data_IF_823437531269
#
_entry.id   IF_823437531269
#
_cell.length_a   1.000
_cell.length_b   1.000
_cell.length_c   1.000
_cell.angle_alpha   90.00
_cell.angle_beta   90.00
_cell.angle_gamma   90.00
#
_symmetry.space_group_name_H-M   'P 1'
#
loop_
_entity.id
_entity.type
_entity.pdbx_description
1 polymer ?
#
# COMPACT_ATOMS: atom_id res chain seq x y z
N UNK A 1 -10.54 13.97 0.40
CA UNK A 1 -12.00 13.61 0.94
C UNK A 1 -12.38 12.70 -0.67
N UNK A 2 -12.39 11.43 -0.81
CA UNK A 2 -13.06 10.55 -1.85
C UNK A 2 -14.32 10.43 -1.84
N UNK A 3 -15.38 9.11 -2.59
CA UNK A 3 -16.89 9.42 -3.37
C UNK A 3 -16.62 8.23 -3.97
N UNK A 4 -15.68 7.22 -3.25
CA UNK A 4 -15.18 6.00 -4.47
C UNK A 4 -16.28 4.76 -3.76
N UNK A 5 -17.16 4.55 -2.79
CA UNK A 5 -17.43 3.83 -2.40
C UNK A 5 -18.90 3.11 -3.59
N UNK A 6 -19.62 2.05 -3.32
CA UNK A 6 -20.36 1.97 -4.10
C UNK A 6 -21.96 2.53 -3.75
N UNK A 7 -22.23 3.27 -5.15
CA UNK A 7 -23.26 4.18 -4.94
C UNK A 7 -22.95 5.96 -4.66
N UNK A 8 -21.67 5.83 -5.16
CA UNK A 8 -21.00 7.52 -4.66
C UNK A 8 -21.08 7.47 -3.58
N UNK A 9 -20.90 6.57 -2.52
CA UNK A 9 -20.93 7.03 -0.77
C UNK A 9 -19.49 7.60 -0.81
N UNK A 10 -19.36 8.60 0.83
CA UNK A 10 -17.99 9.28 1.05
C UNK A 10 -17.51 8.30 1.66
N UNK A 11 -16.01 7.89 1.51
CA UNK A 11 -14.92 6.99 2.30
C UNK A 11 -14.23 7.87 3.24
N UNK A 12 -14.15 8.14 4.31
CA UNK A 12 -13.41 8.17 5.65
C UNK A 12 -12.13 7.87 5.54
N UNK A 13 -11.25 8.08 5.49
CA UNK A 13 -9.70 7.67 5.73
C UNK A 13 -9.23 7.93 6.94
N UNK A 14 -8.56 7.60 7.70
CA UNK A 14 -7.68 7.84 8.67
C UNK A 14 -6.14 7.00 8.24
N UNK A 15 -5.38 7.46 8.20
CA UNK A 15 -3.83 7.08 7.69
C UNK A 15 -3.43 7.04 8.92
N UNK A 16 -2.75 5.75 8.99
CA UNK A 16 -1.53 5.73 10.19
C UNK A 16 -0.23 6.66 10.55
N UNK A 17 -0.21 6.74 11.38
CA UNK A 17 1.28 7.64 11.95
C UNK A 17 2.66 6.93 12.44
N UNK A 18 3.33 7.90 11.71
CA UNK A 18 5.14 6.90 12.47
C UNK A 18 5.15 6.61 11.60
N UNK A 19 4.64 5.81 10.16
CA UNK A 19 5.45 4.84 9.63
C UNK A 19 6.15 5.60 8.65
N UNK A 20 7.48 5.86 8.48
CA UNK A 20 8.21 6.48 8.00
C UNK A 20 8.77 6.11 6.04
N UNK A 21 8.96 4.71 6.75
CA UNK A 21 8.95 3.94 5.37
C UNK A 21 8.14 2.50 5.31
N UNK A 22 8.36 1.96 3.75
CA UNK A 22 7.69 0.49 3.71
C UNK A 22 8.28 0.18 2.63
N UNK A 23 9.14 -0.83 2.73
CA UNK A 23 9.92 -1.61 1.89
C UNK A 23 9.57 -3.10 1.39
N UNK A 24 9.39 -3.58 0.07
CA UNK A 24 9.23 -4.54 -0.62
C UNK A 24 10.39 -5.14 -1.31
N UNK A 25 10.92 -6.43 -1.46
CA UNK A 25 11.86 -6.94 -2.30
C UNK A 25 13.71 -5.34 -2.11
N UNK A 26 13.40 -5.31 -1.12
CA UNK A 26 14.71 -3.92 -1.39
C UNK A 26 14.27 -2.74 -2.12
N UNK A 27 12.61 -2.22 -2.66
CA UNK A 27 12.63 -1.14 -3.09
C UNK A 27 11.37 -0.81 -2.03
N UNK A 28 11.65 1.00 -2.08
CA UNK A 28 10.51 1.36 -0.78
C UNK A 28 8.92 1.32 -2.25
N UNK A 29 8.16 1.04 -0.92
CA UNK A 29 6.52 1.10 -1.46
C UNK A 29 5.76 2.19 -1.07
N UNK A 30 6.51 2.76 -0.07
CA UNK A 30 5.60 3.74 0.96
C UNK A 30 6.84 4.33 1.71
N UNK A 31 6.78 6.14 1.50
CA UNK A 31 8.19 6.80 2.12
C UNK A 31 7.05 7.90 3.04
N UNK A 32 6.99 8.68 4.06
CA UNK A 32 6.40 9.67 4.52
C UNK A 32 5.40 10.40 4.22
N UNK A 33 4.28 9.56 4.58
CA UNK A 33 2.66 9.20 4.27
C UNK A 33 2.48 9.24 2.92
N UNK A 34 3.04 8.84 1.74
CA UNK A 34 2.81 8.69 0.38
C UNK A 34 3.60 7.22 -0.27
N UNK A 35 2.58 6.58 -1.00
CA UNK A 35 3.24 5.57 -2.08
C UNK A 35 3.88 6.33 -2.93
N UNK A 36 5.21 5.70 -3.14
CA UNK A 36 6.38 5.49 -3.85
C UNK A 36 5.89 5.15 -5.70
N UNK A 37 4.71 4.53 -5.64
CA UNK A 37 4.72 4.44 -7.16
C UNK A 37 4.90 3.06 -7.64
N UNK A 38 5.80 2.11 -6.39
CA UNK A 38 6.75 1.22 -7.03
C UNK A 38 6.05 -0.23 -6.65
N UNK A 39 5.62 -0.89 -7.71
CA UNK A 39 5.33 -2.37 -7.95
C UNK A 39 6.38 -3.59 -7.91
N UNK A 40 6.96 -3.93 -6.62
CA UNK A 40 7.72 -4.93 -6.05
C UNK A 40 7.17 -5.95 -5.65
N UNK A 41 6.33 -6.15 -5.68
CA UNK A 41 5.77 -7.61 -5.18
C UNK A 41 5.96 -8.78 -6.02
N UNK A 42 5.80 -10.20 -5.92
CA UNK A 42 6.23 -11.22 -6.24
C UNK A 42 5.24 -12.36 -5.67
N UNK A 43 4.91 -13.20 -6.37
CA UNK A 43 4.47 -14.41 -5.88
C UNK A 43 5.23 -15.39 -5.33
N UNK A 44 5.48 -15.80 -3.81
CA UNK A 44 5.77 -16.60 -3.46
C UNK A 44 5.45 -18.00 -3.32
N UNK A 45 5.75 -18.85 -3.62
CA UNK A 45 5.43 -20.32 -4.03
C UNK A 45 5.87 -21.27 -2.86
N UNK A 46 5.81 -22.31 -2.66
CA UNK A 46 6.16 -23.37 -1.88
C UNK A 46 6.77 -24.02 -2.79
N UNK A 47 7.73 -24.42 -1.95
CA UNK A 47 8.48 -25.77 -2.37
C UNK A 47 8.06 -27.03 -2.45
N UNK A 48 7.51 -27.39 -3.34
CA UNK A 48 7.12 -29.07 -3.15
C UNK A 48 8.09 -29.60 -3.76
N UNK A 49 8.62 -30.57 -3.16
CA UNK A 49 9.81 -31.65 -3.30
C UNK A 49 9.24 -32.56 -4.08
#
# INVERSE_FOLDING_TARGET
MQYDLPGGGRRLVMPAEGIEYTIVNGKVSYEHGRQSGTLAGEVIRSVAA
#
